data_IF_112919997344
#
_entry.id   IF_112919997344
#
_cell.length_a   1.000
_cell.length_b   1.000
_cell.length_c   1.000
_cell.angle_alpha   90.00
_cell.angle_beta   90.00
_cell.angle_gamma   90.00
#
_symmetry.space_group_name_H-M   'P 1'
#
loop_
_entity.id
_entity.type
_entity.pdbx_description
1 polymer ?
#
# COMPACT_ATOMS: atom_id res chain seq x y z
N UNK A 1 25.74 12.60 -5.94
CA UNK A 1 25.70 12.20 -5.50
C UNK A 1 23.69 11.73 -6.67
N UNK A 2 23.87 10.49 -6.76
CA UNK A 2 23.16 10.04 -8.19
C UNK A 2 22.01 9.27 -7.17
N UNK A 3 20.87 9.51 -8.14
CA UNK A 3 19.67 8.91 -7.32
C UNK A 3 18.83 8.25 -8.44
N UNK A 4 18.20 7.48 -7.55
CA UNK A 4 17.95 5.84 -8.11
C UNK A 4 16.78 5.23 -7.63
N UNK A 5 15.60 4.81 -8.39
CA UNK A 5 14.47 4.53 -7.48
C UNK A 5 13.99 2.15 -8.48
N UNK A 6 13.78 1.70 -7.41
CA UNK A 6 13.76 0.16 -8.23
C UNK A 6 12.04 0.10 -8.26
N UNK A 7 11.69 0.35 -9.43
CA UNK A 7 9.99 0.54 -9.86
C UNK A 7 9.79 -1.24 -10.43
N UNK A 8 8.82 -1.93 -9.62
CA UNK A 8 8.35 -2.79 -10.15
C UNK A 8 7.49 -3.09 -11.20
N UNK A 9 7.10 -3.57 -12.24
CA UNK A 9 6.46 -2.95 -13.00
C UNK A 9 5.38 -4.57 -13.26
N UNK A 10 4.40 -4.81 -12.72
CA UNK A 10 3.58 -5.66 -13.00
C UNK A 10 2.36 -5.78 -14.06
N UNK A 11 2.27 -6.71 -14.95
CA UNK A 11 1.08 -6.25 -15.72
C UNK A 11 0.05 -5.91 -15.34
N UNK A 12 -0.74 -5.24 -16.41
CA UNK A 12 -1.78 -4.83 -15.74
C UNK A 12 -2.30 -4.00 -14.53
N UNK A 13 -1.75 -2.61 -14.42
CA UNK A 13 -1.47 -1.82 -13.22
C UNK A 13 -3.19 -1.19 -12.78
N UNK A 14 -3.97 -1.81 -13.52
CA UNK A 14 -5.25 -1.09 -12.88
C UNK A 14 -6.12 -1.18 -11.75
N UNK A 15 -5.68 -1.81 -10.80
CA UNK A 15 -5.89 -2.19 -9.42
C UNK A 15 -5.88 -1.55 -8.18
N UNK A 16 -6.67 -0.80 -7.36
CA UNK A 16 -6.15 -0.14 -6.00
C UNK A 16 -4.92 -0.21 -5.12
N UNK A 17 -4.43 -1.73 -5.41
CA UNK A 17 -3.17 -2.27 -4.76
C UNK A 17 -2.22 -1.73 -4.85
N UNK A 18 -2.25 -1.08 -6.27
CA UNK A 18 -0.56 -0.60 -7.19
C UNK A 18 -0.70 1.12 -6.62
N UNK A 19 -1.38 1.46 -6.57
CA UNK A 19 -1.72 3.11 -6.27
C UNK A 19 -0.75 3.82 -5.31
N UNK A 20 -0.31 3.20 -4.28
CA UNK A 20 0.47 4.01 -3.39
C UNK A 20 1.84 3.84 -4.00
N UNK A 21 1.94 2.26 -4.59
CA UNK A 21 3.40 2.07 -4.95
C UNK A 21 3.54 3.28 -6.24
N UNK A 22 2.46 3.34 -7.21
CA UNK A 22 2.76 3.98 -8.31
C UNK A 22 2.70 5.56 -7.69
N UNK A 23 2.01 5.82 -7.05
CA UNK A 23 2.21 7.49 -7.07
C UNK A 23 3.83 7.95 -6.06
N UNK A 24 4.14 6.98 -5.44
CA UNK A 24 5.59 7.34 -4.24
C UNK A 24 6.52 7.06 -5.97
N UNK A 25 6.37 5.80 -6.74
CA UNK A 25 7.80 5.98 -7.70
C UNK A 25 7.43 7.62 -8.99
N UNK A 26 5.92 8.04 -9.05
CA UNK A 26 5.79 9.43 -9.56
C UNK A 26 6.71 10.63 -8.93
N UNK A 27 6.21 10.59 -7.58
CA UNK A 27 7.13 11.74 -6.70
C UNK A 27 8.73 11.52 -6.72
N UNK A 28 8.60 10.45 -6.28
CA UNK A 28 10.85 10.18 -6.45
C UNK A 28 11.08 10.48 -7.79
N UNK A 29 10.53 10.49 -8.75
CA UNK A 29 11.13 10.57 -10.40
C UNK A 29 10.99 11.84 -10.26
N UNK A 30 10.02 12.74 -9.93
CA UNK A 30 9.63 14.46 -9.98
C UNK A 30 10.87 14.88 -9.02
N UNK A 31 11.41 14.51 -8.00
CA UNK A 31 12.49 14.98 -7.04
C UNK A 31 13.78 14.42 -7.35
N UNK A 32 13.66 13.49 -8.58
CA UNK A 32 15.23 13.10 -9.32
C UNK A 32 15.73 11.44 -9.13
N UNK A 33 15.02 10.65 -8.61
CA UNK A 33 15.05 9.28 -8.73
C UNK A 33 14.84 9.09 -10.19
N UNK A 34 16.06 8.59 -10.38
CA UNK A 34 15.55 7.83 -12.46
C UNK A 34 15.16 6.66 -11.62
N UNK A 35 14.66 6.14 -12.39
CA UNK A 35 13.30 4.48 -12.53
C UNK A 35 14.82 3.47 -13.07
N UNK A 36 14.79 2.90 -12.57
CA UNK A 36 15.02 1.28 -13.10
C UNK A 36 14.09 0.59 -12.76
N UNK A 37 13.68 -0.07 -13.67
CA UNK A 37 12.50 -1.06 -13.96
C UNK A 37 12.53 -2.27 -13.79
N UNK A 38 12.14 -3.52 -12.96
CA UNK A 38 12.11 -4.67 -12.77
C UNK A 38 10.34 -5.38 -13.53
N UNK A 39 10.23 -5.97 -14.48
CA UNK A 39 9.09 -6.20 -14.97
C UNK A 39 8.67 -7.69 -14.89
N UNK A 40 7.82 -8.23 -14.54
CA UNK A 40 6.92 -9.21 -14.21
C UNK A 40 6.66 -9.66 -15.65
N UNK A 41 6.72 -10.55 -16.25
CA UNK A 41 7.36 -10.53 -17.78
C UNK A 41 5.75 -11.37 -18.35
N UNK A 42 4.48 -12.09 -17.25
CA UNK A 42 3.56 -12.60 -16.60
C UNK A 42 2.99 -13.44 -16.07
N UNK A 43 1.47 -13.05 -15.22
CA UNK A 43 1.47 -13.79 -14.42
C UNK A 43 0.42 -15.17 -14.67
N UNK A 44 0.52 -15.91 -15.62
CA UNK A 44 0.70 -17.26 -15.01
C UNK A 44 1.33 -18.48 -14.59
N UNK A 45 0.19 -19.00 -14.00
CA UNK A 45 0.97 -19.63 -12.89
C UNK A 45 1.67 -21.40 -13.12
N UNK A 46 1.37 -21.66 -14.63
CA UNK A 46 2.17 -22.57 -15.32
C UNK A 46 4.23 -22.60 -14.97
N UNK A 47 4.66 -23.73 -14.94
CA UNK A 47 6.25 -23.95 -14.65
C UNK A 47 6.80 -23.51 -15.85
N UNK A 48 6.51 -23.49 -17.11
CA UNK A 48 7.24 -22.69 -17.94
C UNK A 48 7.19 -21.28 -18.03
N UNK A 49 6.32 -20.36 -17.24
CA UNK A 49 5.94 -18.57 -17.22
C UNK A 49 6.37 -18.90 -15.77
N UNK A 50 6.54 -19.04 -14.79
CA UNK A 50 7.38 -18.88 -13.71
C UNK A 50 8.72 -19.12 -13.80
N UNK A 51 9.24 -19.92 -15.22
CA UNK A 51 10.82 -19.93 -15.14
C UNK A 51 10.97 -18.59 -16.34
N UNK A 52 10.31 -18.59 -17.02
CA UNK A 52 10.24 -17.48 -18.01
C UNK A 52 10.26 -15.93 -17.16
N UNK A 53 9.40 -15.89 -15.87
CA UNK A 53 9.62 -14.64 -14.69
C UNK A 53 10.97 -14.82 -14.36
N UNK A 54 11.49 -15.88 -14.47
CA UNK A 54 13.08 -15.77 -13.44
C UNK A 54 14.19 -15.08 -14.29
N UNK A 55 14.16 -15.80 -15.65
CA UNK A 55 14.94 -14.96 -16.40
C UNK A 55 14.62 -13.74 -16.77
N UNK A 56 13.21 -13.26 -16.94
CA UNK A 56 13.12 -11.88 -16.84
C UNK A 56 13.74 -10.65 -15.92
N UNK A 57 14.06 -11.62 -14.81
CA UNK A 57 14.33 -10.82 -13.29
C UNK A 57 15.64 -10.56 -13.72
N UNK A 58 16.25 -12.00 -13.79
CA UNK A 58 17.85 -11.89 -13.60
C UNK A 58 18.25 -10.65 -15.23
N UNK A 59 17.81 -10.44 -15.98
CA UNK A 59 18.19 -9.84 -16.93
C UNK A 59 18.13 -8.26 -16.43
N UNK A 60 16.85 -7.88 -15.87
CA UNK A 60 16.67 -6.79 -15.16
C UNK A 60 17.69 -6.14 -14.27
N UNK A 61 17.65 -7.21 -13.61
CA UNK A 61 18.86 -7.23 -12.33
C UNK A 61 19.93 -6.85 -12.75
N UNK A 62 20.46 -7.72 -13.68
CA UNK A 62 21.57 -7.54 -14.39
C UNK A 62 21.80 -6.12 -15.01
N UNK A 63 20.89 -5.56 -15.60
CA UNK A 63 20.56 -4.23 -16.16
C UNK A 63 20.79 -3.06 -15.24
N UNK A 64 20.03 -3.60 -14.21
CA UNK A 64 20.15 -2.78 -12.97
C UNK A 64 21.78 -2.30 -12.21
N UNK A 65 22.13 -3.42 -12.15
CA UNK A 65 23.94 -3.50 -11.31
C UNK A 65 24.24 -2.87 -12.14
N UNK A 66 24.29 -2.55 -13.65
CA UNK A 66 25.25 -1.51 -14.56
C UNK A 66 24.38 -0.64 -14.74
N UNK A 67 23.71 -0.22 -14.92
CA UNK A 67 22.93 1.47 -14.71
C UNK A 67 22.76 2.04 -13.68
N UNK A 68 22.83 1.12 -12.50
CA UNK A 68 23.27 2.43 -10.83
C UNK A 68 24.25 2.73 -11.13
N UNK A 69 24.94 3.62 -10.48
CA UNK A 69 26.36 4.16 -10.60
C UNK A 69 26.87 4.21 -8.93
N UNK A 70 28.40 4.10 -9.00
CA UNK A 70 28.81 3.97 -7.48
C UNK A 70 28.82 5.15 -6.98
N UNK A 71 28.46 4.58 -5.49
CA UNK A 71 28.15 5.95 -4.43
C UNK A 71 26.92 6.46 -4.42
N UNK A 72 25.84 5.93 -5.32
CA UNK A 72 24.43 6.44 -5.71
C UNK A 72 23.44 6.00 -4.18
N UNK A 73 22.45 6.60 -4.08
CA UNK A 73 21.14 6.23 -3.30
C UNK A 73 20.05 5.58 -4.03
N UNK A 74 19.56 4.58 -4.00
CA UNK A 74 18.24 3.83 -4.35
C UNK A 74 17.10 3.71 -3.84
N UNK A 75 16.24 4.38 -4.00
CA UNK A 75 14.86 3.87 -2.97
C UNK A 75 14.44 2.39 -3.79
N UNK A 76 13.80 1.72 -2.52
CA UNK A 76 13.25 0.33 -2.60
C UNK A 76 11.90 0.95 -1.47
N UNK A 77 11.11 0.08 -2.06
CA UNK A 77 9.49 -0.24 -1.78
C UNK A 77 9.02 -1.20 -1.24
N UNK A 78 8.65 -1.56 0.02
CA UNK A 78 8.79 -2.94 0.72
C UNK A 78 7.20 -3.26 0.94
N UNK A 79 7.00 -4.41 0.72
CA UNK A 79 7.36 -5.52 0.10
C UNK A 79 8.07 -5.70 -1.06
N UNK A 80 8.04 -6.25 -2.21
CA UNK A 80 8.22 -7.24 -3.03
C UNK A 80 7.29 -8.09 -2.90
N UNK A 81 6.39 -8.01 -3.66
CA UNK A 81 5.49 -9.41 -3.90
C UNK A 81 5.20 -10.13 -4.42
N UNK A 82 6.49 -10.50 -5.63
CA UNK A 82 6.66 -11.61 -6.20
C UNK A 82 8.27 -12.22 -5.82
N UNK A 83 8.55 -13.48 -5.99
CA UNK A 83 9.94 -14.23 -5.67
C UNK A 83 10.62 -13.81 -6.85
N UNK A 84 11.56 -13.39 -6.76
CA UNK A 84 12.50 -12.88 -7.59
C UNK A 84 14.13 -13.10 -7.31
N UNK A 85 14.50 -14.31 -7.80
CA UNK A 85 15.40 -15.19 -7.15
C UNK A 85 16.74 -14.48 -7.29
N UNK A 86 17.17 -13.72 -7.90
CA UNK A 86 18.37 -12.94 -8.46
C UNK A 86 18.41 -11.65 -7.78
N UNK A 87 17.41 -11.10 -6.62
CA UNK A 87 17.16 -9.83 -6.56
C UNK A 87 18.18 -9.52 -5.44
N UNK A 88 18.04 -10.11 -4.21
CA UNK A 88 18.94 -9.95 -3.16
C UNK A 88 20.48 -10.44 -3.62
N UNK A 89 20.90 -11.01 -3.90
CA UNK A 89 22.40 -10.75 -4.89
C UNK A 89 22.49 -9.50 -5.75
N UNK A 90 21.67 -9.30 -5.94
CA UNK A 90 21.85 -7.95 -6.73
C UNK A 90 22.08 -6.73 -5.75
N UNK A 91 21.12 -6.36 -5.09
CA UNK A 91 21.08 -5.46 -4.18
C UNK A 91 22.43 -5.91 -3.32
N UNK A 92 22.81 -6.87 -2.66
CA UNK A 92 23.73 -7.15 -1.79
C UNK A 92 25.39 -6.75 -2.45
N UNK A 93 25.35 -6.90 -4.11
CA UNK A 93 26.07 -6.52 -4.84
C UNK A 93 26.19 -5.24 -5.23
N UNK A 94 25.47 -4.17 -5.05
CA UNK A 94 25.34 -3.26 -5.36
C UNK A 94 25.70 -2.51 -4.10
N UNK A 95 25.14 -2.70 -2.83
CA UNK A 95 25.49 -2.33 -1.86
C UNK A 95 27.20 -2.65 -1.36
N UNK A 96 27.53 -3.57 -1.78
CA UNK A 96 28.91 -3.77 -0.75
C UNK A 96 30.00 -3.66 -2.05
N UNK A 97 29.84 -3.64 -3.47
CA UNK A 97 31.14 -3.39 -4.36
C UNK A 97 30.99 -2.19 -4.80
N UNK A 98 29.43 -1.30 -4.78
CA UNK A 98 28.99 -0.16 -5.13
C UNK A 98 29.02 1.00 -4.82
N UNK A 99 28.87 0.46 -2.75
CA UNK A 99 28.60 1.25 -2.29
C UNK A 99 27.34 2.41 -2.36
N UNK A 100 26.40 1.51 -2.30
CA UNK A 100 24.96 2.20 -2.69
C UNK A 100 24.24 2.52 -1.64
N UNK A 101 23.86 3.32 -0.60
CA UNK A 101 22.92 3.21 -0.09
C UNK A 101 21.32 3.31 -0.23
N UNK A 102 20.46 2.70 0.33
CA UNK A 102 19.24 2.25 0.16
C UNK A 102 18.41 3.09 1.27
N UNK A 103 17.61 3.33 0.79
CA UNK A 103 16.36 3.87 1.36
C UNK A 103 15.03 3.22 1.36
N UNK A 104 14.51 2.43 2.11
CA UNK A 104 13.73 1.83 1.89
C UNK A 104 11.73 2.37 2.58
N UNK A 105 11.08 2.19 1.53
CA UNK A 105 9.86 2.74 1.77
C UNK A 105 8.76 1.56 1.95
N UNK A 106 8.23 1.50 3.32
CA UNK A 106 7.53 0.62 3.77
C UNK A 106 6.27 0.68 3.63
N UNK A 107 5.38 0.39 2.48
CA UNK A 107 4.07 0.05 2.48
C UNK A 107 3.00 -0.90 3.39
N UNK A 108 3.92 -2.28 3.95
CA UNK A 108 3.23 -3.31 4.26
C UNK A 108 4.25 -3.97 5.20
N UNK A 109 3.73 -4.81 6.04
CA UNK A 109 4.45 -5.68 7.22
C UNK A 109 3.58 -6.92 7.24
N UNK A 110 4.05 -7.94 6.31
CA UNK A 110 2.57 -8.53 6.42
C UNK A 110 3.03 -9.73 7.48
N UNK A 111 4.22 -9.41 8.39
CA UNK A 111 4.14 -10.09 10.30
C UNK A 111 2.79 -9.16 10.91
N UNK A 112 2.89 -8.22 10.49
CA UNK A 112 1.75 -7.61 11.72
C UNK A 112 0.59 -7.46 10.73
N UNK A 113 0.15 -7.56 9.34
CA UNK A 113 -0.93 -7.58 8.80
C UNK A 113 -1.38 -9.29 8.41
N UNK A 114 -0.83 -10.31 8.82
CA UNK A 114 -1.07 -11.85 8.97
C UNK A 114 -1.90 -12.15 8.14
N UNK A 115 -2.62 -11.44 6.83
CA UNK A 115 -2.78 -11.92 5.58
C UNK A 115 -2.44 -12.77 4.77
N UNK A 116 -1.19 -12.25 4.07
CA UNK A 116 -0.24 -13.42 3.47
C UNK A 116 1.12 -14.28 4.14
N UNK A 117 1.15 -13.29 5.48
CA UNK A 117 2.32 -13.86 5.87
C UNK A 117 3.28 -15.48 5.75
N UNK A 118 4.01 -16.07 5.50
CA UNK A 118 4.99 -16.62 5.11
C UNK A 118 6.45 -16.79 5.40
N UNK A 119 6.76 -17.99 5.34
CA UNK A 119 8.51 -17.87 5.21
C UNK A 119 9.37 -16.88 3.72
N UNK A 120 8.28 -16.82 3.52
CA UNK A 120 8.85 -15.80 2.08
C UNK A 120 8.62 -14.15 2.83
N UNK A 121 8.13 -13.93 3.04
CA UNK A 121 7.72 -12.24 3.62
C UNK A 121 8.09 -12.01 4.74
N UNK A 122 9.14 -13.39 5.86
CA UNK A 122 9.93 -13.16 6.55
C UNK A 122 11.14 -12.66 6.27
N UNK A 123 11.32 -13.81 5.56
CA UNK A 123 12.92 -13.81 4.69
C UNK A 123 13.00 -12.14 3.99
N UNK A 124 12.13 -11.43 3.12
CA UNK A 124 11.66 -10.50 3.02
C UNK A 124 11.85 -9.29 3.76
N UNK A 125 11.30 -9.01 4.90
CA UNK A 125 11.93 -8.11 6.12
C UNK A 125 13.00 -8.44 6.39
N UNK A 126 13.35 -9.42 6.83
CA UNK A 126 14.44 -9.53 7.58
C UNK A 126 15.61 -8.94 6.70
N UNK A 127 15.71 -9.37 5.22
CA UNK A 127 16.57 -8.56 4.35
C UNK A 127 16.42 -7.61 3.91
N UNK A 128 14.93 -6.81 4.67
CA UNK A 128 14.84 -5.60 4.10
C UNK A 128 15.59 -4.59 5.33
N UNK A 129 15.53 -5.30 6.86
CA UNK A 129 16.10 -4.92 7.60
C UNK A 129 17.88 -4.63 7.78
N UNK A 130 18.31 -6.11 6.65
CA UNK A 130 20.06 -5.95 6.75
C UNK A 130 20.38 -4.79 5.58
N UNK A 131 19.54 -4.63 4.53
CA UNK A 131 19.88 -3.64 3.20
C UNK A 131 19.62 -2.06 3.57
N UNK A 132 18.65 -1.96 3.78
CA UNK A 132 18.32 -1.00 4.12
C UNK A 132 19.40 0.11 5.24
N UNK A 133 19.69 1.24 4.91
CA UNK A 133 20.75 1.81 5.03
C UNK A 133 19.33 3.39 6.46
N UNK A 134 18.70 3.18 5.35
CA UNK A 134 17.11 4.37 5.59
C UNK A 134 15.99 3.71 5.57
N UNK A 135 14.96 3.62 6.76
CA UNK A 135 13.54 3.18 6.39
C UNK A 135 12.82 3.86 6.94
N UNK A 136 11.79 4.53 5.77
CA UNK A 136 10.46 5.46 5.90
C UNK A 136 9.74 4.22 6.33
N UNK A 137 8.81 4.83 7.49
CA UNK A 137 7.67 4.14 8.05
C UNK A 137 6.55 4.44 8.24
N UNK A 138 5.27 4.19 8.08
CA UNK A 138 3.72 4.86 8.40
C UNK A 138 3.91 5.90 9.86
N UNK A 139 4.25 5.72 10.74
CA UNK A 139 4.05 6.21 12.19
C UNK A 139 5.07 6.00 13.17
N UNK A 140 4.74 6.34 14.48
CA UNK A 140 5.28 6.13 15.44
C UNK A 140 5.09 4.67 15.89
N UNK A 141 3.73 4.30 15.86
CA UNK A 141 3.43 2.95 16.23
C UNK A 141 4.17 1.94 15.54
N UNK A 142 4.50 1.88 13.66
CA UNK A 142 5.10 1.32 13.28
C UNK A 142 7.02 1.71 13.45
N UNK A 143 7.43 2.75 14.15
CA UNK A 143 8.49 3.23 14.16
C UNK A 143 9.05 2.34 15.49
N UNK A 144 7.70 2.41 16.57
CA UNK A 144 8.05 1.52 17.99
C UNK A 144 8.39 -0.56 17.60
N UNK A 145 7.40 -0.46 16.67
CA UNK A 145 8.13 -1.87 16.15
C UNK A 145 8.70 -2.02 15.72
N UNK A 146 9.59 -1.25 14.58
CA UNK A 146 10.59 -1.71 13.95
C UNK A 146 12.22 -1.79 15.14
N UNK A 147 11.42 -0.38 16.08
CA UNK A 147 13.12 -0.60 17.25
C UNK A 147 13.01 -1.88 17.69
N UNK A 148 12.06 -2.59 18.23
CA UNK A 148 11.75 -3.50 18.92
C UNK A 148 12.24 -4.48 18.41
N UNK A 149 12.15 -4.44 16.88
CA UNK A 149 12.84 -6.04 16.15
C UNK A 149 14.63 -5.17 16.27
N UNK A 150 15.09 -4.30 16.43
CA UNK A 150 16.63 -4.21 16.77
C UNK A 150 17.09 -2.88 15.62
N UNK A 151 16.16 -2.41 15.12
CA UNK A 151 16.13 -1.23 14.53
C UNK A 151 16.98 -0.09 14.77
N UNK A 152 18.20 0.73 14.38
CA UNK A 152 18.37 1.86 15.51
C UNK A 152 17.16 2.99 15.21
N UNK A 153 16.64 3.79 15.77
CA UNK A 153 15.67 4.88 16.01
C UNK A 153 16.15 5.60 14.87
N UNK A 154 17.62 6.18 14.53
CA UNK A 154 18.34 7.38 13.77
C UNK A 154 17.91 7.01 12.39
N UNK A 155 17.81 5.57 12.40
CA UNK A 155 17.40 5.12 10.48
C UNK A 155 16.18 4.91 10.39
N UNK A 156 15.20 5.53 11.34
CA UNK A 156 14.02 5.35 10.83
C UNK A 156 13.26 7.12 10.80
N UNK A 157 12.44 7.33 9.03
CA UNK A 157 11.73 8.47 9.37
C UNK A 157 10.58 8.09 9.56
N UNK A 158 9.72 8.50 10.02
CA UNK A 158 8.03 8.23 9.71
C UNK A 158 7.08 9.48 8.96
N UNK A 159 6.64 8.95 7.68
CA UNK A 159 5.89 9.26 7.20
C UNK A 159 4.86 10.10 7.32
N UNK A 160 3.94 10.46 8.50
CA UNK A 160 2.87 10.26 8.54
C UNK A 160 1.69 10.35 7.70
N UNK A 161 1.63 10.62 6.67
CA UNK A 161 0.51 10.08 5.99
C UNK A 161 0.94 9.91 4.39
N UNK A 162 0.14 9.01 3.88
CA UNK A 162 0.33 9.25 2.56
C UNK A 162 0.17 9.88 1.42
N UNK A 163 0.25 10.36 0.02
CA UNK A 163 -0.60 11.15 -0.63
C UNK A 163 -1.00 9.74 -1.43
N UNK A 164 -2.06 10.93 -1.91
CA UNK A 164 -3.08 10.13 -3.09
C UNK A 164 -2.67 11.06 -3.73
N UNK A 165 -2.28 11.01 -5.16
CA UNK A 165 -2.38 11.60 -6.50
C UNK A 165 -3.66 11.70 -7.47
N UNK A 166 -4.18 12.93 -7.47
CA UNK A 166 -5.27 12.91 -8.73
C UNK A 166 -5.26 13.25 -9.44
N UNK A 167 -5.50 13.01 -10.81
CA UNK A 167 -4.81 13.72 -12.44
C UNK A 167 -5.55 14.84 -12.54
N UNK A 168 -7.05 15.01 -11.92
CA UNK A 168 -7.59 16.10 -11.82
C UNK A 168 -8.29 16.11 -10.38
N UNK A 169 -8.57 17.61 -10.01
CA UNK A 169 -8.76 17.82 -9.08
C UNK A 169 -10.56 17.96 -8.95
N UNK A 170 -10.87 18.11 -9.94
CA UNK A 170 -12.44 18.44 -10.08
C UNK A 170 -12.58 19.59 -9.70
N UNK A 171 -12.36 20.36 -8.66
CA UNK A 171 -12.80 21.60 -7.98
C UNK A 171 -14.13 21.29 -7.40
N UNK A 172 -14.67 20.28 -7.58
CA UNK A 172 -15.82 20.23 -6.39
C UNK A 172 -15.81 19.58 -5.08
N UNK A 173 -16.18 20.46 -4.16
CA UNK A 173 -16.40 19.89 -2.63
C UNK A 173 -17.43 18.90 -2.57
N UNK A 174 -17.05 17.82 -1.83
CA UNK A 174 -18.71 16.94 -1.74
C UNK A 174 -19.63 17.40 -0.96
N UNK A 175 -20.77 17.28 -0.86
CA UNK A 175 -21.80 17.33 -0.54
C UNK A 175 -22.26 16.91 0.77
N UNK A 176 -22.45 17.46 1.99
CA UNK A 176 -23.03 16.47 2.96
C UNK A 176 -23.97 15.84 2.99
N UNK A 177 -23.80 14.37 3.03
CA UNK A 177 -25.31 13.45 2.95
C UNK A 177 -25.06 12.23 4.30
N UNK A 178 -25.97 11.70 4.56
CA UNK A 178 -25.89 11.05 5.82
C UNK A 178 -25.84 9.18 4.57
N UNK A 179 -24.60 9.44 5.10
CA UNK A 179 -23.99 7.60 3.89
C UNK A 179 -22.57 7.81 4.03
N UNK A 180 -22.45 6.91 3.99
CA UNK A 180 -21.13 6.02 4.14
C UNK A 180 -20.20 5.52 2.87
N UNK A 181 -19.50 5.71 2.88
CA UNK A 181 -18.32 5.18 1.64
C UNK A 181 -17.10 4.46 2.11
N UNK A 182 -17.28 3.36 1.58
CA UNK A 182 -16.09 2.17 1.26
C UNK A 182 -15.62 1.94 0.06
N UNK A 183 -14.12 2.27 0.07
CA UNK A 183 -13.44 2.38 -1.23
C UNK A 183 -12.46 1.49 -0.98
N UNK A 184 -12.13 0.54 -1.89
CA UNK A 184 -10.99 -0.40 -1.54
C UNK A 184 -11.11 -1.93 -2.04
N UNK A 185 -10.37 -2.71 -1.67
CA UNK A 185 -10.38 -3.84 -1.64
C UNK A 185 -11.54 -4.93 -0.76
N UNK A 186 -12.42 -5.07 -1.37
CA UNK A 186 -14.10 -5.38 -0.13
C UNK A 186 -13.66 -7.02 -0.22
N UNK A 187 -12.59 -7.88 -0.55
CA UNK A 187 -12.43 -8.77 0.25
C UNK A 187 -12.93 -9.71 1.53
N UNK A 188 -13.83 -10.63 1.83
CA UNK A 188 -14.40 -11.00 2.87
C UNK A 188 -13.27 -10.83 4.04
N UNK A 189 -12.23 -11.73 3.75
CA UNK A 189 -11.33 -12.06 5.18
C UNK A 189 -10.83 -11.01 5.34
N UNK A 190 -10.64 -9.66 4.61
CA UNK A 190 -10.35 -8.21 5.07
C UNK A 190 -11.36 -7.46 5.27
N UNK A 191 -12.49 -7.98 4.74
CA UNK A 191 -13.85 -7.05 5.18
C UNK A 191 -15.01 -7.11 5.84
N UNK A 192 -14.79 -8.44 6.17
CA UNK A 192 -16.10 -9.09 6.63
C UNK A 192 -17.40 -8.01 7.04
N UNK A 193 -16.66 -7.00 8.12
CA UNK A 193 -17.64 -6.04 8.79
C UNK A 193 -18.82 -5.50 7.76
N UNK A 194 -18.25 -5.94 6.65
CA UNK A 194 -19.62 -5.42 5.05
C UNK A 194 -20.39 -5.73 5.24
N UNK A 195 -20.60 -7.07 5.69
CA UNK A 195 -21.60 -8.15 5.81
C UNK A 195 -23.12 -7.48 7.03
N UNK A 196 -22.47 -7.10 7.98
CA UNK A 196 -23.09 -6.15 8.78
C UNK A 196 -23.31 -4.64 8.69
N UNK A 197 -22.82 -3.69 7.89
CA UNK A 197 -23.05 -2.57 7.50
C UNK A 197 -24.82 -2.43 7.03
N UNK A 198 -25.65 -3.81 7.01
CA UNK A 198 -26.91 -3.56 6.52
C UNK A 198 -27.97 -2.90 8.10
N UNK A 199 -27.09 -3.43 9.06
CA UNK A 199 -27.46 -2.91 10.44
C UNK A 199 -27.69 -1.30 10.94
N UNK A 200 -26.87 -0.77 10.23
CA UNK A 200 -26.51 0.56 10.02
C UNK A 200 -28.11 1.59 9.89
N UNK A 201 -29.29 0.61 8.91
CA UNK A 201 -29.88 1.29 8.17
C UNK A 201 -30.99 2.21 8.76
N UNK A 202 -31.21 3.50 8.61
CA UNK A 202 -31.46 4.03 7.12
C UNK A 202 -30.22 4.85 6.78
N UNK A 203 -29.15 4.33 7.05
CA UNK A 203 -27.71 5.15 6.71
C UNK A 203 -27.29 4.49 5.98
N UNK A 204 -27.50 5.18 4.56
CA UNK A 204 -26.92 4.33 3.02
C UNK A 204 -25.19 4.22 3.19
N UNK A 205 -24.91 3.16 2.09
CA UNK A 205 -23.48 3.11 2.48
C UNK A 205 -23.22 2.37 0.81
N UNK A 206 -22.38 3.12 0.26
CA UNK A 206 -22.06 2.77 -1.36
C UNK A 206 -20.41 2.29 -0.93
N UNK A 207 -20.48 0.84 -1.77
CA UNK A 207 -19.14 0.35 -1.56
C UNK A 207 -18.39 0.63 -3.50
N UNK A 208 -16.86 0.60 -3.16
CA UNK A 208 -16.34 0.76 -4.36
C UNK A 208 -15.32 0.02 -4.24
N UNK A 209 -15.01 -1.04 -5.40
CA UNK A 209 -13.37 -2.14 -5.75
C UNK A 209 -13.93 -3.53 -5.92
N UNK A 210 -12.54 -4.21 -5.63
CA UNK A 210 -12.98 -5.49 -6.28
C UNK A 210 -13.19 -6.45 -5.28
N UNK A 211 -13.56 -7.32 -5.35
CA UNK A 211 -13.99 -8.94 -4.54
C UNK A 211 -15.35 -8.67 -3.74
N UNK A 212 -16.10 -8.09 -3.89
CA UNK A 212 -17.41 -7.83 -3.59
C UNK A 212 -17.73 -9.23 -3.74
N UNK A 213 -18.26 -9.48 -2.70
CA UNK A 213 -19.57 -10.67 -2.69
C UNK A 213 -20.59 -9.97 -3.04
N UNK A 214 -21.72 -10.13 -3.55
CA UNK A 214 -23.19 -10.12 -4.10
C UNK A 214 -23.99 -10.21 -2.42
N UNK A 215 -23.37 -11.42 -2.01
CA UNK A 215 -24.55 -11.94 -0.56
C UNK A 215 -23.97 -11.23 0.42
N UNK A 216 -23.13 -10.28 0.47
CA UNK A 216 -22.60 -9.17 1.73
C UNK A 216 -23.50 -7.77 1.39
N UNK A 217 -23.92 -7.77 0.65
CA UNK A 217 -25.01 -6.62 -0.24
C UNK A 217 -26.32 -6.94 0.05
N UNK A 218 -27.11 -7.73 0.57
CA UNK A 218 -28.69 -8.09 0.69
C UNK A 218 -29.16 -7.26 1.31
N UNK A 219 -28.70 -5.74 1.33
CA UNK A 219 -29.48 -4.59 2.10
C UNK A 219 -30.24 -3.84 1.27
N UNK A 220 -31.32 -3.30 1.26
CA UNK A 220 -31.79 -2.39 0.84
C UNK A 220 -30.99 -0.87 0.79
N UNK A 221 -30.37 -0.48 2.09
CA UNK A 221 -29.52 0.60 2.43
C UNK A 221 -28.01 0.33 1.71
N UNK A 222 -27.27 -0.95 1.33
CA UNK A 222 -26.06 -0.86 0.73
C UNK A 222 -26.30 -1.26 -1.01
N UNK A 223 -25.69 -0.10 -1.68
CA UNK A 223 -25.09 -0.03 -2.91
C UNK A 223 -23.77 -0.14 -3.30
N UNK A 224 -23.54 -1.12 -4.40
CA UNK A 224 -22.49 -1.47 -4.80
C UNK A 224 -22.37 -0.65 -6.00
N UNK A 225 -20.73 -0.19 -6.16
CA UNK A 225 -20.83 1.30 -7.53
C UNK A 225 -20.16 0.80 -8.14
N UNK A 226 -18.95 -0.29 -8.14
CA UNK A 226 -18.01 -1.28 -9.12
C UNK A 226 -17.20 -1.08 -8.58
N UNK A 227 -16.70 -1.83 -9.48
CA UNK A 227 -14.83 -1.63 -9.19
C UNK A 227 -14.33 -0.92 -10.06
N UNK A 228 -13.67 0.25 -10.28
CA UNK A 228 -13.26 1.62 -10.90
C UNK A 228 -12.11 1.31 -10.81
N UNK A 229 -10.61 2.08 -11.68
CA UNK A 229 -9.40 2.24 -11.62
C UNK A 229 -9.20 3.21 -10.34
N UNK A 230 -8.40 3.25 -10.20
CA UNK A 230 -8.17 3.89 -8.67
C UNK A 230 -7.53 5.40 -9.17
N UNK A 231 -8.01 5.79 -9.93
CA UNK A 231 -7.96 7.42 -11.02
C UNK A 231 -8.84 7.72 -10.88
N UNK A 232 -10.04 6.88 -10.86
CA UNK A 232 -11.57 7.61 -11.53
C UNK A 232 -12.17 7.05 -9.85
N UNK A 233 -11.83 6.98 -8.99
CA UNK A 233 -12.65 6.58 -7.72
C UNK A 233 -12.72 8.00 -7.63
N UNK A 234 -11.78 8.66 -7.08
CA UNK A 234 -12.10 10.11 -6.69
C UNK A 234 -13.07 10.77 -7.06
N UNK A 235 -13.36 10.42 -8.56
CA UNK A 235 -14.65 11.36 -8.97
C UNK A 235 -16.19 11.04 -8.74
N UNK A 236 -15.82 9.60 -7.91
CA UNK A 236 -17.38 9.21 -7.70
C UNK A 236 -17.81 9.65 -5.84
N UNK A 237 -16.78 10.03 -5.36
CA UNK A 237 -16.55 10.78 -3.98
C UNK A 237 -16.89 12.41 -4.22
N UNK A 238 -18.52 12.10 -4.30
CA UNK A 238 -19.05 13.15 -4.02
C UNK A 238 -19.84 13.78 -3.14
N UNK A 239 -19.85 13.11 -1.98
CA UNK A 239 -20.64 12.91 -0.83
C UNK A 239 -20.51 12.16 0.29
N UNK A 240 -20.87 12.32 1.61
CA UNK A 240 -20.90 11.53 2.82
C UNK A 240 -19.50 11.47 3.55
N UNK A 241 -19.30 10.36 3.86
CA UNK A 241 -17.80 10.53 4.84
C UNK A 241 -17.56 8.93 4.31
N UNK A 242 -16.27 9.34 4.01
CA UNK A 242 -14.92 7.90 4.26
C UNK A 242 -14.80 7.11 4.82
N UNK A 243 -15.08 5.88 5.18
CA UNK A 243 -15.18 4.77 6.12
C UNK A 243 -12.99 4.50 5.83
N UNK A 244 -12.79 4.44 7.01
CA UNK A 244 -11.15 3.96 7.21
C UNK A 244 -11.55 2.89 8.62
N UNK A 245 -11.67 1.56 7.91
CA UNK A 245 -12.48 0.58 8.37
C UNK A 245 -11.59 -0.56 8.01
N UNK A 246 -11.30 -1.90 8.46
CA UNK A 246 -10.61 -3.45 7.89
C UNK A 246 -11.32 -4.31 9.51
N UNK A 247 -11.28 -5.53 8.92
CA UNK A 247 -11.67 -6.48 9.84
C UNK A 247 -12.94 -7.10 9.71
N UNK A 248 -13.10 -8.09 10.67
CA UNK A 248 -14.58 -8.85 10.91
C UNK A 248 -15.67 -8.25 11.32
N UNK A 249 -15.96 -7.07 12.50
CA UNK A 249 -17.02 -6.36 12.86
C UNK A 249 -17.14 -4.80 12.71
N UNK A 250 -18.53 -4.42 12.88
CA UNK A 250 -18.47 -3.16 12.92
C UNK A 250 -18.54 -2.69 14.01
N UNK A 251 -18.30 -3.42 15.04
CA UNK A 251 -17.97 -2.80 16.91
C UNK A 251 -16.82 -2.68 17.18
N UNK A 252 -15.73 -3.14 15.84
CA UNK A 252 -14.66 -2.54 16.15
C UNK A 252 -13.52 -3.26 15.10
N UNK A 253 -12.78 -2.96 15.06
CA UNK A 253 -11.54 -3.52 13.84
C UNK A 253 -10.68 -4.85 14.15
N UNK A 254 -11.16 -6.29 14.00
CA UNK A 254 -11.30 -7.12 14.68
C UNK A 254 -10.75 -7.84 13.51
N UNK A 255 -9.89 -8.85 14.12
CA UNK A 255 -8.52 -10.05 13.41
C UNK A 255 -8.00 -9.19 12.81
N UNK A 256 -6.80 -9.84 12.42
CA UNK A 256 -5.53 -9.43 11.38
C UNK A 256 -5.80 -8.23 10.81
N UNK A 257 -6.64 -8.29 9.67
CA UNK A 257 -6.60 -7.10 8.83
C UNK A 257 -7.19 -6.08 9.56
N UNK A 258 -7.92 -6.12 10.93
CA UNK A 258 -8.41 -5.13 11.69
C UNK A 258 -7.28 -4.71 12.54
N UNK A 259 -7.02 -5.33 12.95
CA UNK A 259 -5.71 -5.17 14.34
C UNK A 259 -4.61 -4.35 13.20
N UNK A 260 -4.57 -4.62 12.22
CA UNK A 260 -3.05 -3.70 11.22
C UNK A 260 -3.35 -2.50 11.30
N UNK A 261 -4.71 -2.00 11.61
CA UNK A 261 -4.96 -0.18 11.58
C UNK A 261 -3.97 0.27 12.44
N UNK A 262 -3.87 -0.40 13.63
CA UNK A 262 -2.91 -0.09 14.73
C UNK A 262 -1.57 0.28 14.24
N UNK A 263 -1.14 -0.30 13.24
CA UNK A 263 0.50 0.24 12.86
C UNK A 263 0.68 0.89 11.79
N UNK A 264 -0.36 0.45 10.59
CA UNK A 264 -0.59 1.39 9.47
C UNK A 264 -1.39 1.97 9.09
N UNK A 265 -0.39 3.01 7.84
CA UNK A 265 -1.92 4.19 7.82
C UNK A 265 -2.41 3.89 6.22
N UNK A 266 -3.42 3.55 6.16
CA UNK A 266 -4.66 3.04 5.02
C UNK A 266 -4.36 3.81 4.13
N UNK A 267 -4.15 3.77 2.79
CA UNK A 267 -4.08 4.57 1.46
C UNK A 267 -5.73 5.17 1.45
N UNK A 268 -7.15 4.23 1.96
CA UNK A 268 -7.62 4.67 1.53
C UNK A 268 -8.30 5.88 2.88
N UNK A 269 -7.65 6.03 3.22
CA UNK A 269 -7.40 7.21 4.47
C UNK A 269 -7.30 8.83 3.28
N UNK A 270 -6.11 8.57 2.76
CA UNK A 270 -5.53 9.47 1.82
C UNK A 270 -6.65 9.96 0.62
N UNK A 271 -6.98 8.62 -0.10
CA UNK A 271 -8.11 8.70 -0.89
C UNK A 271 -9.14 9.71 -0.43
N UNK A 272 -9.86 9.58 0.64
CA UNK A 272 -10.85 10.18 0.83
C UNK A 272 -10.61 11.86 1.19
N UNK A 273 -9.11 12.00 2.11
CA UNK A 273 -9.00 13.70 2.52
C UNK A 273 -8.36 13.94 0.92
N UNK A 274 -8.13 13.40 0.10
CA UNK A 274 -7.59 14.25 -1.20
C UNK A 274 -8.81 14.32 -2.31
N UNK A 275 -9.76 13.70 -1.57
CA UNK A 275 -11.39 13.78 -2.24
C UNK A 275 -11.94 14.89 -1.24
N UNK A 276 -11.69 15.24 -0.38
CA UNK A 276 -12.25 16.69 0.43
C UNK A 276 -13.61 15.84 0.97
N UNK A 277 -13.16 14.60 1.43
CA UNK A 277 -14.22 13.55 2.07
C UNK A 277 -14.34 13.84 3.68
N UNK A 278 -15.03 14.16 5.01
CA UNK A 278 -14.76 14.15 6.05
C UNK A 278 -14.58 12.52 6.15
N UNK A 279 -13.80 11.90 6.72
CA UNK A 279 -14.03 10.53 7.63
C UNK A 279 -14.21 10.35 8.82
N UNK A 280 -14.45 8.82 8.74
CA UNK A 280 -15.01 8.15 10.38
C UNK A 280 -13.95 6.82 10.13
N UNK A 281 -13.16 6.88 11.45
CA UNK A 281 -11.84 5.94 11.11
C UNK A 281 -12.36 5.39 12.79
N UNK A 282 -11.78 3.96 12.95
CA UNK A 282 -11.56 3.71 14.58
C UNK A 282 -10.43 4.20 15.46
N UNK A 283 -11.07 4.47 16.42
CA UNK A 283 -10.49 5.27 17.19
C UNK A 283 -8.42 4.59 17.83
N UNK A 284 -9.09 3.20 17.69
CA UNK A 284 -7.34 2.27 17.70
C UNK A 284 -6.45 2.11 16.82
N UNK A 285 -6.99 2.87 15.21
CA UNK A 285 -5.58 2.57 14.61
C UNK A 285 -4.89 4.11 14.33
N UNK A 286 -3.95 3.93 14.66
CA UNK A 286 -2.69 4.44 14.48
C UNK A 286 -3.22 6.06 13.64
N UNK A 287 -3.51 6.18 12.64
CA UNK A 287 -4.22 7.68 12.19
C UNK A 287 -5.01 8.02 13.07
N UNK A 288 -5.75 7.70 13.78
CA UNK A 288 -7.03 8.24 14.72
C UNK A 288 -6.60 9.93 15.43
N UNK A 289 -5.63 10.02 16.03
CA UNK A 289 -5.28 11.31 16.37
C UNK A 289 -4.75 11.86 15.09
N UNK A 290 -4.61 11.78 14.01
CA UNK A 290 -3.92 12.49 12.67
C UNK A 290 -5.30 13.11 12.41
N UNK A 291 -6.50 11.96 12.60
CA UNK A 291 -7.77 12.76 12.07
C UNK A 291 -9.12 13.63 13.32
N UNK A 292 -8.17 13.36 14.37
CA UNK A 292 -8.88 14.27 15.39
C UNK A 292 -8.55 15.57 15.38
N UNK A 293 -6.69 15.64 15.41
CA UNK A 293 -6.43 16.78 15.49
C UNK A 293 -6.48 17.39 13.86
N UNK A 294 -7.01 17.17 12.95
CA UNK A 294 -6.70 18.15 11.55
C UNK A 294 -8.80 18.27 10.89
N UNK A 295 -10.07 17.70 12.06
CA UNK A 295 -11.09 17.97 11.96
C UNK A 295 -12.13 17.16 12.21
#
# INVERSE_FOLDING_TARGET
MKLYQIVEIAGNDNHAGTKATSDIAWIAENIGFKPVSIRMRSTALSKAAKLQRQVGYLKDWHQACRTIEKDSVVLLQHPFHYPQLTREGALRKLKEQRHVRYICLVHDVEKLRGFRYNAYYEHEFLTMLDLADVLIVHNDRMADYFIKQGVDGSRIIKLGIFDYLQKDDGGRMPVFAREIIVAGNLETVKCGYIGQLGRLAPLKVRLYGPNYDEKMGAYDNICYGGNLPSDEVPSKLDRGFGLVWDGSSIEGCLGDAGQYLRYNNPHKLSLYLSSGLPVVIWNGAAEADFVRGNG
#
